data_IF_275797699220
#
_entry.id   IF_275797699220
#
_cell.length_a   1.000
_cell.length_b   1.000
_cell.length_c   1.000
_cell.angle_alpha   90.00
_cell.angle_beta   90.00
_cell.angle_gamma   90.00
#
_symmetry.space_group_name_H-M   'P 1'
#
loop_
_entity.id
_entity.type
_entity.pdbx_description
1 polymer ?
#
# COMPACT_ATOMS: atom_id res chain seq x y z
N UNK A 1 -15.52 -8.20 -1.88
CA UNK A 1 -15.76 -6.84 -2.74
C UNK A 1 -14.89 -6.68 -3.78
N UNK A 2 -15.43 -7.51 -5.00
CA UNK A 2 -14.66 -7.42 -6.22
C UNK A 2 -14.80 -6.12 -7.28
N UNK A 3 -13.96 -4.86 -7.48
CA UNK A 3 -14.27 -3.78 -8.15
C UNK A 3 -13.27 -3.56 -9.13
N UNK A 4 -13.11 -2.95 -10.32
CA UNK A 4 -12.31 -2.59 -11.04
C UNK A 4 -11.33 -1.47 -10.65
N UNK A 5 -10.06 -1.39 -10.88
CA UNK A 5 -9.06 -0.41 -10.39
C UNK A 5 -9.98 1.01 -10.63
N UNK A 6 -10.29 1.10 -11.59
CA UNK A 6 -11.07 2.60 -11.80
C UNK A 6 -12.11 2.80 -10.88
N UNK A 7 -12.86 1.63 -10.76
CA UNK A 7 -14.10 2.12 -9.48
C UNK A 7 -13.45 2.57 -8.08
N UNK A 8 -12.46 1.71 -7.85
CA UNK A 8 -11.49 1.89 -6.10
C UNK A 8 -11.07 3.31 -6.64
N UNK A 9 -10.05 3.79 -7.80
CA UNK A 9 -9.32 4.92 -7.81
C UNK A 9 -10.59 6.32 -8.18
N UNK A 10 -11.43 6.32 -8.24
CA UNK A 10 -12.63 7.33 -8.64
C UNK A 10 -12.46 7.42 -7.56
N UNK A 11 -12.94 6.79 -6.25
CA UNK A 11 -13.48 6.86 -4.97
C UNK A 11 -12.22 7.31 -3.90
N UNK A 12 -11.01 6.78 -4.19
CA UNK A 12 -9.98 7.10 -3.25
C UNK A 12 -9.35 8.61 -3.15
N UNK A 13 -9.07 8.80 -2.22
CA UNK A 13 -8.58 10.12 -1.84
C UNK A 13 -7.37 10.51 -3.37
N UNK A 14 -6.15 9.41 -2.67
CA UNK A 14 -5.17 9.68 -3.55
C UNK A 14 -5.02 8.45 -4.36
N UNK A 15 -4.27 8.85 -5.23
CA UNK A 15 -4.03 7.54 -6.37
C UNK A 15 -2.12 7.88 -6.64
N UNK A 16 -0.88 7.12 -6.26
CA UNK A 16 -0.40 7.36 -6.64
C UNK A 16 0.54 6.36 -7.66
N UNK A 17 1.67 6.79 -8.49
CA UNK A 17 2.19 5.81 -8.74
C UNK A 17 3.60 5.52 -7.86
N UNK A 18 3.97 4.10 -8.11
CA UNK A 18 5.01 4.27 -6.83
C UNK A 18 5.60 2.80 -7.04
N UNK A 19 7.49 2.96 -6.60
CA UNK A 19 8.15 1.82 -6.62
C UNK A 19 8.04 1.20 -5.53
N UNK A 20 8.21 -0.34 -5.37
CA UNK A 20 8.04 -0.94 -4.00
C UNK A 20 9.95 -1.13 -3.57
N UNK A 21 10.32 -0.55 -2.47
CA UNK A 21 11.50 -0.48 -2.21
C UNK A 21 11.88 -1.53 -1.10
N UNK A 22 10.76 -2.05 -0.05
CA UNK A 22 11.05 -3.20 0.71
C UNK A 22 9.86 -4.01 1.68
N UNK A 23 9.91 -4.61 1.80
CA UNK A 23 8.75 -4.88 2.90
C UNK A 23 9.60 -4.77 4.29
N UNK A 24 8.15 -4.58 4.72
CA UNK A 24 8.92 -3.76 6.28
C UNK A 24 7.79 -4.60 7.66
N UNK A 25 9.22 -5.39 7.92
CA UNK A 25 8.41 -6.48 9.21
C UNK A 25 7.77 -5.51 10.37
N UNK A 26 6.59 -6.26 10.78
CA UNK A 26 5.87 -5.80 12.06
C UNK A 26 6.03 -6.75 13.04
N UNK A 27 6.84 -6.22 13.97
CA UNK A 27 6.91 -6.66 15.24
C UNK A 27 8.32 -7.36 15.51
N UNK A 28 8.20 -7.99 16.55
CA UNK A 28 10.02 -9.07 16.71
C UNK A 28 9.74 -10.07 15.73
N UNK A 29 9.09 -10.52 15.86
CA UNK A 29 8.47 -12.02 15.36
C UNK A 29 7.56 -12.18 13.96
N UNK A 30 7.56 -11.19 12.84
CA UNK A 30 6.76 -11.39 11.79
C UNK A 30 7.74 -13.26 11.02
N UNK A 31 6.80 -14.17 11.20
CA UNK A 31 7.66 -15.29 10.82
C UNK A 31 7.97 -15.53 9.51
N UNK A 32 9.08 -15.63 9.11
CA UNK A 32 9.01 -15.81 8.01
C UNK A 32 8.24 -16.56 7.03
N UNK A 33 7.52 -17.34 7.27
CA UNK A 33 7.03 -17.87 6.43
C UNK A 33 5.01 -17.44 6.23
N UNK A 34 5.11 -16.13 6.51
CA UNK A 34 4.01 -15.52 6.55
C UNK A 34 3.53 -13.93 5.44
N UNK A 35 2.60 -14.43 4.65
CA UNK A 35 3.04 -12.95 3.58
C UNK A 35 3.12 -11.31 4.07
N UNK A 36 4.05 -10.48 3.63
CA UNK A 36 4.25 -9.43 4.12
C UNK A 36 3.01 -8.53 4.73
N UNK A 37 2.83 -7.55 5.70
CA UNK A 37 1.68 -6.81 5.51
C UNK A 37 1.94 -5.58 5.70
N UNK A 38 3.25 -5.33 5.44
CA UNK A 38 3.05 -3.51 5.23
C UNK A 38 4.85 -3.58 4.16
N UNK A 39 4.86 -2.81 3.30
CA UNK A 39 6.10 -2.52 2.48
C UNK A 39 5.88 -1.18 2.57
N UNK A 40 7.49 -0.22 1.82
CA UNK A 40 8.01 0.75 1.62
C UNK A 40 8.21 1.29 0.55
N UNK A 41 7.28 2.05 -0.04
CA UNK A 41 7.26 2.52 -1.22
C UNK A 41 7.85 3.85 -2.12
N UNK A 42 8.45 4.04 -2.90
CA UNK A 42 8.83 5.40 -3.26
C UNK A 42 7.65 5.90 -4.05
N UNK A 43 7.51 6.98 -4.10
CA UNK A 43 6.40 8.22 -4.63
C UNK A 43 7.35 8.57 -6.16
N UNK A 44 6.51 7.78 -7.27
CA UNK A 44 7.56 8.53 -8.24
C UNK A 44 6.52 9.29 -8.75
N UNK A 45 4.83 9.71 -8.68
CA UNK A 45 4.07 10.27 -9.05
C UNK A 45 3.30 10.49 -8.53
N UNK A 46 2.14 12.25 -8.05
CA UNK A 46 1.22 12.05 -7.96
C UNK A 46 -0.16 12.22 -8.76
N UNK A 47 -0.82 11.01 -9.40
CA UNK A 47 -1.83 11.15 -9.97
C UNK A 47 -3.49 11.85 -9.56
N UNK A 48 -3.83 12.06 -8.25
CA UNK A 48 -4.75 12.16 -7.63
C UNK A 48 -4.05 12.64 -5.88
N UNK A 49 -4.99 13.49 -5.37
CA UNK A 49 -4.52 13.91 -4.06
C UNK A 49 -3.18 14.64 -3.84
N UNK A 50 -2.96 14.52 -2.34
CA UNK A 50 -1.52 14.82 -2.39
C UNK A 50 -0.80 14.29 -1.23
N UNK A 51 0.17 13.53 -1.28
CA UNK A 51 1.49 13.22 -0.54
C UNK A 51 2.43 13.82 -0.32
N UNK A 52 2.85 14.24 1.11
CA UNK A 52 3.87 15.25 1.50
C UNK A 52 5.17 14.45 1.19
N UNK A 53 5.27 13.56 1.60
CA UNK A 53 6.42 12.11 1.78
C UNK A 53 7.13 11.69 0.21
N UNK A 54 8.09 11.48 -0.05
CA UNK A 54 9.10 10.87 -0.98
C UNK A 54 8.58 9.25 -0.64
N UNK A 55 8.47 8.53 0.06
CA UNK A 55 8.61 7.46 0.77
C UNK A 55 7.04 7.60 1.71
N UNK A 56 6.09 6.26 0.91
CA UNK A 56 5.24 6.16 2.75
C UNK A 56 5.54 4.28 2.32
N UNK A 57 4.56 4.10 3.96
CA UNK A 57 4.24 2.80 3.95
C UNK A 57 2.71 2.29 3.47
N UNK A 58 2.76 1.51 2.98
CA UNK A 58 1.77 0.85 2.44
C UNK A 58 1.00 -0.32 3.06
N UNK A 59 -0.23 -1.34 3.97
CA UNK A 59 -0.38 -1.61 4.50
C UNK A 59 -1.41 -2.86 4.01
N UNK A 60 -0.89 -4.24 3.89
CA UNK A 60 -1.98 -4.83 2.85
C UNK A 60 -2.86 -5.93 4.13
N UNK A 61 -2.91 -6.91 3.73
CA UNK A 61 -3.93 -7.93 4.28
C UNK A 61 -3.34 -8.80 5.20
N UNK A 62 -3.75 -9.68 5.88
CA UNK A 62 -2.94 -10.36 6.71
C UNK A 62 -4.15 -11.68 6.54
N UNK A 63 -4.95 -11.85 5.91
CA UNK A 63 -6.10 -12.89 5.27
C UNK A 63 -7.81 -12.60 5.67
N UNK A 64 -7.68 -11.06 6.28
CA UNK A 64 -9.07 -11.10 7.19
C UNK A 64 -9.19 -9.82 7.26
N UNK A 65 -8.38 -8.70 6.26
CA UNK A 65 -8.90 -6.92 6.15
C UNK A 65 -9.53 -6.94 4.89
N UNK A 66 -9.81 -7.36 3.82
CA UNK A 66 -10.24 -7.08 2.63
C UNK A 66 -9.06 -6.15 1.56
N UNK A 67 -8.28 -6.44 1.84
CA UNK A 67 -7.41 -5.89 1.23
C UNK A 67 -6.00 -6.61 0.60
N UNK A 68 -5.21 -5.83 -0.67
CA UNK A 68 -4.24 -6.54 -1.27
C UNK A 68 -3.76 -7.55 -0.42
N UNK A 69 -3.27 -8.39 -0.78
CA UNK A 69 -1.77 -9.59 -0.32
C UNK A 69 -0.67 -8.85 -0.72
N UNK A 70 0.09 -8.17 0.34
CA UNK A 70 1.53 -7.56 -0.72
C UNK A 70 2.67 -8.82 -1.18
N UNK A 71 2.78 -9.80 -1.48
CA UNK A 71 3.52 -10.80 -1.68
C UNK A 71 3.74 -10.67 -3.66
N UNK A 72 2.50 -10.01 -4.01
CA UNK A 72 2.00 -10.00 -5.35
C UNK A 72 2.52 -8.57 -6.15
N UNK A 73 3.22 -7.38 -5.09
CA UNK A 73 3.84 -6.69 -5.26
C UNK A 73 5.46 -6.87 -4.73
N UNK A 74 5.91 -6.87 -5.83
CA UNK A 74 7.72 -7.28 -5.99
C UNK A 74 8.51 -6.50 -5.52
N UNK A 75 9.43 -6.30 -4.72
CA UNK A 75 10.41 -5.38 -4.78
C UNK A 75 11.22 -5.11 -6.27
N UNK A 76 11.10 -3.77 -5.74
CA UNK A 76 11.72 -2.97 -7.89
C UNK A 76 10.61 -2.91 -8.52
N UNK A 77 9.41 -3.02 -8.59
CA UNK A 77 8.12 -3.18 -9.48
C UNK A 77 7.50 -1.97 -9.24
N UNK A 78 7.29 -1.22 -10.36
CA UNK A 78 6.40 0.11 -10.20
C UNK A 78 4.85 -0.02 -10.54
N UNK A 79 3.94 0.51 -9.76
CA UNK A 79 2.49 0.07 -9.94
C UNK A 79 1.65 1.31 -9.14
N UNK A 80 0.32 1.63 -9.38
CA UNK A 80 -0.73 2.11 -9.47
C UNK A 80 -1.09 1.53 -7.96
N UNK A 81 -1.21 2.78 -7.17
CA UNK A 81 -1.95 2.98 -5.72
C UNK A 81 -3.18 3.79 -5.65
N UNK A 82 -4.22 2.97 -5.27
CA UNK A 82 -5.28 3.87 -4.95
C UNK A 82 -5.53 3.80 -3.57
N UNK A 83 -5.11 5.17 -2.74
CA UNK A 83 -5.19 4.39 -1.42
C UNK A 83 -6.72 5.69 -0.65
N UNK A 84 -7.46 4.57 0.31
CA UNK A 84 -8.40 5.59 0.92
C UNK A 84 -8.00 6.66 2.24
N UNK A 85 -8.66 7.28 2.75
CA UNK A 85 -9.03 7.96 4.20
C UNK A 85 -8.21 6.78 5.05
N UNK A 86 -6.93 6.42 5.02
CA UNK A 86 -6.41 6.23 6.59
C UNK A 86 -6.28 7.13 7.69
N UNK A 87 -7.51 8.00 8.51
CA UNK A 87 -7.15 8.50 10.08
C UNK A 87 -6.65 7.67 10.75
N UNK A 88 -5.08 7.64 11.00
CA UNK A 88 -4.75 7.18 11.95
C UNK A 88 -4.27 8.74 13.07
N UNK A 89 -5.75 8.01 14.31
CA UNK A 89 -5.84 9.41 15.48
C UNK A 89 -4.30 8.68 16.12
N UNK A 90 -3.83 9.50 16.16
CA UNK A 90 -2.52 9.38 17.20
C UNK A 90 -2.93 9.83 18.66
N UNK A 91 -3.57 9.41 19.71
CA UNK A 91 -3.70 9.56 20.94
C UNK A 91 -2.13 9.30 21.46
#
# INVERSE_FOLDING_TARGET
MEGSFEEVSSKAQTVIRAKVLDYVPVGDAQPQNLPPVAMSVEVLEQVKGKVEAKQIVLWGDNGMQCRPYLDQFLVGTEWLFAKGLQTSIAL
#
